data_IF_035226673487
#
_entry.id   IF_035226673487
#
_cell.length_a   1.000
_cell.length_b   1.000
_cell.length_c   1.000
_cell.angle_alpha   90.00
_cell.angle_beta   90.00
_cell.angle_gamma   90.00
#
_symmetry.space_group_name_H-M   'P 1'
#
loop_
_entity.id
_entity.type
_entity.pdbx_description
1 polymer ?
#
# COMPACT_ATOMS: atom_id res chain seq x y z
N UNK A 1 -20.38 -27.41 -12.16
CA UNK A 1 -19.93 -25.96 -12.51
C UNK A 1 -21.00 -25.25 -12.71
N UNK A 2 -21.08 -24.25 -11.69
CA UNK A 2 -22.20 -23.32 -11.16
C UNK A 2 -21.38 -21.73 -11.74
N UNK A 3 -22.18 -21.43 -13.16
CA UNK A 3 -22.12 -20.02 -13.51
C UNK A 3 -23.34 -19.13 -12.84
N UNK A 4 -22.41 -18.44 -12.11
CA UNK A 4 -23.44 -16.80 -11.00
C UNK A 4 -22.44 -16.23 -11.79
N UNK A 5 -23.45 -14.66 -11.81
CA UNK A 5 -23.10 -13.85 -12.54
C UNK A 5 -22.18 -12.85 -11.17
N UNK A 6 -21.14 -12.52 -11.40
CA UNK A 6 -20.55 -11.90 -9.98
C UNK A 6 -19.96 -10.43 -10.79
N UNK A 7 -20.71 -9.47 -10.09
CA UNK A 7 -19.92 -8.15 -10.20
C UNK A 7 -18.88 -7.92 -9.74
N UNK A 8 -17.73 -7.59 -10.64
CA UNK A 8 -16.62 -7.66 -10.68
C UNK A 8 -16.21 -5.93 -9.50
N UNK A 9 -16.61 -6.45 -7.92
CA UNK A 9 -15.49 -5.12 -7.71
C UNK A 9 -13.42 -5.97 -7.34
N UNK A 10 -12.76 -4.98 -8.15
CA UNK A 10 -11.27 -5.33 -8.33
C UNK A 10 -10.93 -4.44 -6.77
N UNK A 11 -10.56 -5.40 -6.18
CA UNK A 11 -9.45 -4.72 -4.89
C UNK A 11 -8.18 -5.80 -5.40
N UNK A 12 -7.66 -5.73 -6.45
CA UNK A 12 -5.91 -6.14 -6.27
C UNK A 12 -4.98 -5.51 -5.99
N UNK A 13 -4.36 -5.66 -4.30
CA UNK A 13 -3.38 -5.29 -3.71
C UNK A 13 -2.25 -6.63 -4.64
N UNK A 14 -0.89 -5.56 -5.71
CA UNK A 14 -0.08 -6.23 -5.98
C UNK A 14 0.97 -6.76 -5.18
N UNK A 15 1.36 -7.78 -4.85
CA UNK A 15 2.65 -8.63 -4.88
C UNK A 15 2.97 -9.38 -6.03
N UNK A 16 4.14 -8.88 -6.98
CA UNK A 16 4.72 -9.61 -7.88
C UNK A 16 5.66 -8.65 -8.18
N UNK A 17 7.49 -8.17 -7.86
CA UNK A 17 8.75 -7.73 -8.06
C UNK A 17 9.66 -8.57 -7.21
N UNK A 18 9.78 -10.01 -7.38
CA UNK A 18 10.61 -11.02 -6.82
C UNK A 18 10.72 -12.12 -7.75
N UNK A 19 10.11 -11.99 -9.59
CA UNK A 19 10.68 -12.99 -10.68
C UNK A 19 11.35 -12.35 -12.15
N UNK A 20 11.63 -11.03 -11.96
CA UNK A 20 12.24 -9.91 -13.09
C UNK A 20 13.48 -9.91 -13.29
N UNK A 21 13.97 -10.31 -12.19
CA UNK A 21 16.12 -10.19 -12.28
C UNK A 21 16.68 -11.17 -12.50
N UNK A 22 16.36 -12.26 -13.08
CA UNK A 22 17.20 -13.03 -13.39
C UNK A 22 16.99 -13.40 -14.88
N UNK A 23 16.68 -12.64 -16.36
CA UNK A 23 16.70 -13.33 -17.47
C UNK A 23 17.72 -12.26 -18.08
N UNK A 24 18.93 -12.76 -18.67
CA UNK A 24 19.89 -12.43 -19.20
C UNK A 24 19.81 -11.23 -19.92
N UNK A 25 20.52 -10.22 -20.02
CA UNK A 25 21.33 -9.24 -21.35
C UNK A 25 21.52 -10.30 -22.34
N UNK A 26 20.74 -10.41 -23.35
CA UNK A 26 21.19 -10.74 -24.77
C UNK A 26 20.38 -9.97 -25.66
N UNK A 27 21.17 -9.01 -25.68
CA UNK A 27 20.69 -7.60 -27.12
C UNK A 27 21.09 -8.02 -28.17
N UNK A 28 20.54 -9.39 -28.56
CA UNK A 28 20.73 -9.51 -30.07
C UNK A 28 19.50 -8.32 -31.26
N UNK A 29 19.89 -7.41 -32.17
CA UNK A 29 19.47 -7.00 -32.88
C UNK A 29 18.62 -7.46 -33.64
N UNK A 30 17.58 -6.40 -33.70
CA UNK A 30 16.46 -6.25 -35.26
C UNK A 30 15.68 -5.53 -34.89
N UNK A 31 16.12 -4.19 -35.09
CA UNK A 31 15.15 -2.79 -35.43
C UNK A 31 15.69 -2.02 -36.94
N UNK A 32 15.65 -2.66 -38.02
CA UNK A 32 15.88 -1.94 -39.00
C UNK A 32 14.75 -0.86 -39.52
N UNK A 33 14.76 0.54 -39.08
CA UNK A 33 14.11 1.05 -39.86
C UNK A 33 14.61 2.25 -40.62
N UNK A 34 14.54 2.23 -41.79
CA UNK A 34 15.59 2.88 -42.62
C UNK A 34 15.38 4.26 -42.95
N UNK A 35 15.79 5.27 -42.37
CA UNK A 35 15.30 6.61 -42.17
C UNK A 35 16.66 7.42 -41.91
N UNK A 36 17.23 7.84 -43.27
CA UNK A 36 18.44 9.06 -43.65
C UNK A 36 17.85 10.22 -42.81
N UNK A 37 18.55 10.54 -41.42
CA UNK A 37 19.60 11.78 -42.05
C UNK A 37 20.21 12.37 -41.07
N UNK A 38 21.73 13.12 -40.81
CA UNK A 38 22.42 13.21 -40.30
C UNK A 38 22.20 14.55 -39.74
N UNK A 39 22.13 14.76 -38.53
CA UNK A 39 22.56 16.55 -37.91
C UNK A 39 23.13 16.22 -36.61
N UNK A 40 24.22 16.30 -36.82
CA UNK A 40 24.97 16.11 -35.33
C UNK A 40 24.27 17.00 -34.20
N UNK A 41 24.28 16.85 -33.09
CA UNK A 41 24.23 17.63 -32.37
C UNK A 41 24.30 16.62 -30.77
N UNK A 42 25.52 16.82 -29.85
CA UNK A 42 26.06 16.03 -29.12
C UNK A 42 25.75 16.54 -28.15
N UNK A 43 24.16 15.45 -27.52
CA UNK A 43 23.38 15.75 -26.45
C UNK A 43 23.44 14.49 -26.01
N UNK A 44 24.10 13.52 -25.97
CA UNK A 44 24.11 12.14 -25.43
C UNK A 44 24.64 12.22 -24.03
N UNK A 45 25.45 13.43 -23.79
CA UNK A 45 26.06 13.39 -22.03
C UNK A 45 24.72 13.99 -21.48
N UNK A 46 24.18 15.15 -21.15
CA UNK A 46 23.18 15.11 -20.86
C UNK A 46 22.16 14.05 -20.26
N UNK A 47 21.44 13.51 -20.94
CA UNK A 47 20.75 12.06 -20.53
C UNK A 47 21.15 11.35 -19.76
N UNK A 48 22.48 10.71 -19.81
CA UNK A 48 23.23 9.92 -19.10
C UNK A 48 24.03 10.42 -17.90
N UNK A 49 23.93 11.78 -17.33
CA UNK A 49 24.41 12.56 -16.71
C UNK A 49 22.92 12.52 -15.59
N UNK A 50 21.83 12.87 -16.05
CA UNK A 50 20.50 12.44 -15.72
C UNK A 50 19.90 11.71 -14.72
N UNK A 51 20.69 10.52 -16.14
CA UNK A 51 20.19 9.38 -15.11
C UNK A 51 20.99 8.78 -14.05
N UNK A 52 21.89 9.42 -14.26
CA UNK A 52 23.07 8.73 -13.06
C UNK A 52 22.98 10.19 -11.82
N UNK A 53 22.27 11.30 -12.21
CA UNK A 53 22.03 12.05 -11.15
C UNK A 53 20.75 11.55 -11.11
N UNK A 54 19.48 11.19 -11.38
CA UNK A 54 18.76 10.67 -10.80
C UNK A 54 18.11 8.90 -9.84
N UNK A 55 19.95 8.21 -10.62
CA UNK A 55 19.88 7.13 -9.38
C UNK A 55 21.05 7.64 -8.60
N UNK A 56 21.67 8.58 -8.38
CA UNK A 56 22.43 8.90 -7.32
C UNK A 56 21.06 9.47 -6.27
N UNK A 57 20.72 10.29 -7.05
CA UNK A 57 19.29 10.76 -6.53
C UNK A 57 17.80 9.81 -5.65
N UNK A 58 18.71 8.66 -6.00
CA UNK A 58 18.07 7.00 -5.17
C UNK A 58 18.82 7.57 -3.93
N UNK A 59 18.95 8.55 -3.50
CA UNK A 59 19.62 8.75 -2.36
C UNK A 59 18.93 8.07 -1.42
N UNK A 60 19.60 7.33 -1.10
CA UNK A 60 19.83 6.02 0.38
C UNK A 60 19.06 7.25 1.44
N UNK A 61 17.93 7.40 1.80
CA UNK A 61 17.17 7.87 2.32
C UNK A 61 17.56 8.07 3.97
N UNK A 62 18.54 8.50 4.43
CA UNK A 62 19.35 8.69 5.83
C UNK A 62 18.66 10.22 6.21
N UNK A 63 18.53 10.22 7.83
CA UNK A 63 17.92 11.24 8.45
C UNK A 63 16.32 11.21 7.94
N UNK A 64 15.65 10.76 7.85
CA UNK A 64 14.27 11.14 7.31
C UNK A 64 13.50 11.46 8.61
N UNK A 65 14.15 10.65 10.13
CA UNK A 65 13.09 10.53 11.20
C UNK A 65 12.97 11.92 12.30
N UNK A 66 13.29 12.79 11.45
CA UNK A 66 13.44 14.04 12.15
C UNK A 66 12.26 14.60 11.64
N UNK A 67 12.07 14.78 10.37
CA UNK A 67 10.73 14.84 9.21
C UNK A 67 9.43 14.32 9.89
N UNK A 68 9.61 13.42 10.25
CA UNK A 68 8.81 12.55 10.82
C UNK A 68 7.77 13.05 12.39
N UNK A 69 8.73 13.36 13.15
CA UNK A 69 8.66 14.32 14.40
C UNK A 69 8.21 15.77 14.39
N UNK A 70 9.04 16.49 13.77
CA UNK A 70 8.72 17.30 13.31
C UNK A 70 7.37 18.64 13.39
N UNK A 71 6.90 19.07 13.91
CA UNK A 71 5.78 19.79 14.55
C UNK A 71 5.05 20.22 13.46
N UNK A 72 5.68 20.91 12.23
CA UNK A 72 4.58 20.88 11.34
C UNK A 72 4.19 19.71 10.70
N UNK A 73 4.82 18.59 10.52
CA UNK A 73 4.49 17.43 9.90
C UNK A 73 3.73 16.75 10.89
N UNK A 74 3.51 16.70 12.37
CA UNK A 74 2.39 16.46 13.22
C UNK A 74 1.44 16.95 13.00
N UNK A 75 1.26 18.59 12.75
CA UNK A 75 -0.08 19.42 12.54
C UNK A 75 -0.27 18.91 11.14
N UNK A 76 0.32 18.44 10.43
CA UNK A 76 -0.37 18.35 8.85
C UNK A 76 -0.83 16.53 9.08
N UNK A 77 -0.30 16.02 9.43
CA UNK A 77 -0.63 14.71 10.24
C UNK A 77 -2.01 14.68 10.83
N UNK A 78 -2.00 14.98 11.97
CA UNK A 78 -3.41 15.14 13.01
C UNK A 78 -4.21 16.13 11.92
N UNK A 79 -4.61 17.27 10.84
CA UNK A 79 -5.29 17.64 9.72
C UNK A 79 -5.68 16.50 8.65
N UNK A 80 -4.95 15.50 8.28
CA UNK A 80 -4.83 14.27 7.47
C UNK A 80 -5.94 13.49 8.23
N UNK A 81 -5.23 12.75 9.63
CA UNK A 81 -6.39 12.02 10.32
C UNK A 81 -7.58 12.25 11.06
N UNK A 82 -7.86 13.82 11.31
CA UNK A 82 -9.29 14.34 11.11
C UNK A 82 -10.41 14.35 10.30
N UNK A 83 -9.59 14.62 9.23
CA UNK A 83 -10.55 14.61 7.76
C UNK A 83 -11.82 14.09 7.94
N UNK A 84 -13.11 14.19 7.46
CA UNK A 84 -14.28 13.69 7.73
C UNK A 84 -14.89 13.00 8.83
N UNK A 85 -13.58 13.16 10.24
CA UNK A 85 -14.33 12.86 11.21
C UNK A 85 -14.46 13.74 12.76
N UNK A 86 -14.12 15.21 12.29
CA UNK A 86 -14.60 16.36 13.19
C UNK A 86 -15.15 16.26 14.15
N UNK A 87 -17.01 15.39 13.97
CA UNK A 87 -17.79 15.14 15.10
C UNK A 87 -17.76 14.08 15.87
N UNK A 88 -16.58 13.08 16.16
CA UNK A 88 -16.22 12.02 16.56
C UNK A 88 -15.34 12.47 17.77
N UNK A 89 -16.14 11.85 19.29
CA UNK A 89 -15.56 11.92 20.26
C UNK A 89 -14.06 11.84 20.65
N UNK A 90 -13.37 10.94 20.34
CA UNK A 90 -11.88 10.59 20.19
C UNK A 90 -11.26 12.09 19.19
N UNK A 91 -11.81 12.43 18.46
CA UNK A 91 -11.36 13.78 17.79
C UNK A 91 -11.65 14.70 18.85
N UNK A 92 -12.70 14.85 19.43
CA UNK A 92 -12.79 16.06 20.07
C UNK A 92 -11.89 16.40 21.04
N UNK A 93 -11.94 15.22 21.79
CA UNK A 93 -11.32 14.89 23.13
C UNK A 93 -9.75 15.06 22.85
N UNK A 94 -9.39 14.93 21.73
CA UNK A 94 -7.69 15.21 21.55
C UNK A 94 -7.78 16.60 21.06
N UNK A 95 -8.75 16.84 21.06
CA UNK A 95 -8.64 18.54 20.11
C UNK A 95 -8.87 19.55 21.19
N UNK A 96 -9.28 19.33 22.14
CA UNK A 96 -9.69 20.02 23.74
C UNK A 96 -7.78 20.62 24.36
N UNK A 97 -7.43 19.71 24.04
CA UNK A 97 -5.50 19.88 24.46
C UNK A 97 -4.38 20.01 23.59
N UNK A 98 -5.16 20.02 22.25
CA UNK A 98 -4.43 20.24 20.93
C UNK A 98 -3.34 20.29 21.08
N UNK A 99 -2.92 21.37 21.30
CA UNK A 99 -1.01 21.89 21.22
C UNK A 99 -0.06 20.95 22.84
N UNK A 100 -0.65 20.70 23.75
CA UNK A 100 -0.29 20.01 24.36
C UNK A 100 -0.12 18.26 24.01
N UNK A 101 -1.45 18.09 23.54
CA UNK A 101 -1.32 16.69 22.75
C UNK A 101 -0.17 16.33 21.60
N UNK A 102 -0.07 17.55 20.96
CA UNK A 102 0.97 17.59 19.72
C UNK A 102 2.28 17.73 20.21
N UNK A 103 2.53 18.53 21.18
CA UNK A 103 4.02 18.62 22.15
C UNK A 103 4.63 16.89 22.63
N UNK A 104 3.65 16.56 23.24
CA UNK A 104 3.64 15.13 24.11
C UNK A 104 4.01 14.36 23.15
N UNK A 105 3.63 14.15 21.63
CA UNK A 105 3.81 13.46 20.56
C UNK A 105 5.09 13.22 20.19
N UNK A 106 5.17 14.95 20.12
CA UNK A 106 6.84 15.65 19.69
C UNK A 106 7.83 14.86 20.63
N UNK A 107 7.58 15.12 21.42
CA UNK A 107 8.89 14.92 22.77
C UNK A 107 8.34 13.18 22.76
N UNK A 108 7.95 12.40 22.58
CA UNK A 108 7.83 11.38 22.73
C UNK A 108 8.51 10.36 21.45
N UNK A 109 8.36 11.00 20.13
CA UNK A 109 8.92 10.78 18.98
C UNK A 109 10.34 10.60 19.07
N UNK A 110 10.56 12.19 19.29
CA UNK A 110 11.97 12.27 19.23
C UNK A 110 12.86 12.09 20.49
N UNK A 111 12.27 11.38 21.28
CA UNK A 111 12.98 10.73 22.60
C UNK A 111 12.80 9.27 22.31
N UNK A 112 12.34 8.30 21.33
CA UNK A 112 11.92 7.27 21.13
C UNK A 112 11.27 6.64 21.97
N UNK A 113 10.44 7.38 22.96
CA UNK A 113 10.05 6.89 23.70
C UNK A 113 8.09 6.33 23.87
N UNK A 114 8.06 6.92 22.39
CA UNK A 114 6.42 6.56 21.97
C UNK A 114 6.25 5.07 22.05
N UNK A 115 5.07 5.13 22.72
CA UNK A 115 4.34 3.46 22.88
C UNK A 115 2.84 3.57 22.04
N UNK A 116 2.62 2.78 21.09
CA UNK A 116 1.22 2.18 20.87
C UNK A 116 0.53 2.10 21.29
N UNK A 117 -0.87 2.71 21.59
CA UNK A 117 -2.30 1.80 22.05
C UNK A 117 -2.20 0.71 21.51
N UNK A 118 -2.92 -0.33 22.36
CA UNK A 118 -3.40 -1.75 22.04
C UNK A 118 -5.01 -0.93 20.91
N UNK A 119 -4.83 -1.89 20.07
CA UNK A 119 -5.85 -1.39 18.91
C UNK A 119 -7.06 -1.73 19.32
N UNK A 120 -7.85 -1.58 19.21
CA UNK A 120 -9.37 -1.90 19.59
C UNK A 120 -10.55 -2.62 18.51
N UNK A 121 -10.60 -4.18 18.45
CA UNK A 121 -10.94 -4.90 17.36
C UNK A 121 -13.00 -5.21 17.62
N UNK A 122 -13.33 -4.80 16.27
CA UNK A 122 -14.75 -4.70 16.48
C UNK A 122 -15.22 -6.12 15.08
N UNK A 123 -15.86 -6.42 15.24
CA UNK A 123 -16.43 -6.78 13.71
C UNK A 123 -17.44 -6.10 13.04
N UNK A 124 -17.20 -5.66 11.84
CA UNK A 124 -18.35 -4.84 10.85
C UNK A 124 -18.84 -5.99 9.65
N UNK A 125 -20.00 -5.67 9.61
CA UNK A 125 -20.52 -6.53 8.53
C UNK A 125 -21.55 -5.66 7.33
N UNK A 126 -20.66 -5.75 6.59
CA UNK A 126 -20.72 -5.32 4.97
C UNK A 126 -20.41 -5.24 3.88
N UNK A 127 -20.59 -5.57 2.75
CA UNK A 127 -21.84 -7.09 2.73
C UNK A 127 -21.42 -8.16 3.21
N UNK A 128 -19.91 -8.00 3.65
CA UNK A 128 -19.17 -9.64 3.97
C UNK A 128 -18.84 -9.14 5.51
N UNK A 129 -18.81 -9.86 6.35
CA UNK A 129 -18.32 -10.05 7.51
C UNK A 129 -16.57 -9.73 7.78
N UNK A 130 -16.17 -8.52 8.06
CA UNK A 130 -14.75 -8.22 8.50
C UNK A 130 -14.57 -8.02 9.90
N UNK A 131 -13.35 -8.62 10.52
CA UNK A 131 -12.76 -8.49 11.30
C UNK A 131 -11.78 -6.99 11.83
N UNK A 132 -12.03 -6.03 11.89
CA UNK A 132 -11.69 -4.71 11.90
C UNK A 132 -10.82 -4.02 13.09
N UNK A 133 -9.64 -3.82 13.26
CA UNK A 133 -9.02 -3.10 14.30
C UNK A 133 -8.52 -1.66 13.93
N UNK A 134 -9.00 -1.46 14.99
CA UNK A 134 -8.67 0.68 14.61
C UNK A 134 -7.58 0.81 15.63
N UNK A 135 -6.63 1.36 15.42
CA UNK A 135 -5.74 2.53 16.01
C UNK A 135 -6.42 3.82 17.04
N UNK A 136 -5.67 4.17 18.30
CA UNK A 136 -6.54 5.16 18.73
C UNK A 136 -5.97 6.21 17.63
N UNK A 137 -6.98 7.85 18.47
CA UNK A 137 -6.59 8.80 17.46
C UNK A 137 -5.05 9.69 17.50
N UNK A 138 -4.34 9.15 18.45
CA UNK A 138 -3.20 9.68 18.68
C UNK A 138 -1.92 8.91 17.85
N UNK A 139 -2.76 7.51 17.91
CA UNK A 139 -1.28 6.95 17.06
C UNK A 139 -2.24 6.81 15.34
N UNK A 140 -3.16 6.95 15.18
CA UNK A 140 -3.46 7.20 13.13
C UNK A 140 -2.37 8.81 13.21
N UNK A 141 -2.66 9.81 14.00
CA UNK A 141 -1.87 11.06 13.72
C UNK A 141 -0.39 10.65 13.07
N UNK A 142 0.41 9.70 14.43
CA UNK A 142 1.48 8.82 13.98
C UNK A 142 1.69 8.34 12.88
N UNK A 143 0.84 7.61 12.28
CA UNK A 143 0.90 7.10 11.35
C UNK A 143 0.88 7.67 9.86
N UNK A 144 0.16 8.69 9.64
CA UNK A 144 0.03 9.99 8.70
C UNK A 144 1.27 10.87 9.34
N UNK A 145 2.26 10.72 9.87
CA UNK A 145 3.11 11.63 10.06
C UNK A 145 4.29 10.60 9.30
N UNK A 146 4.30 10.03 9.43
CA UNK A 146 5.26 8.38 9.35
C UNK A 146 4.91 8.48 7.49
N UNK A 147 3.51 8.48 7.45
CA UNK A 147 3.05 8.38 5.67
C UNK A 147 3.42 9.22 4.94
N UNK A 148 3.47 10.83 5.92
CA UNK A 148 3.82 11.58 4.77
C UNK A 148 4.94 12.00 4.62
N UNK A 149 6.22 11.14 5.05
CA UNK A 149 7.87 10.91 4.84
C UNK A 149 7.84 9.84 3.47
N UNK A 150 7.25 8.82 3.83
CA UNK A 150 7.79 7.86 3.18
C UNK A 150 7.00 7.50 1.99
N UNK A 151 5.82 7.78 1.83
CA UNK A 151 4.68 7.66 0.53
C UNK A 151 5.41 8.16 -0.62
N UNK A 152 6.29 9.45 -0.59
CA UNK A 152 6.69 9.86 -2.18
C UNK A 152 7.60 8.64 -2.57
N UNK A 153 8.76 8.04 -1.46
CA UNK A 153 9.37 6.92 -1.64
C UNK A 153 9.23 5.84 -2.37
N UNK A 154 8.36 5.33 -1.75
CA UNK A 154 7.68 4.17 -2.67
C UNK A 154 6.67 4.45 -3.49
N UNK A 155 6.29 5.35 -3.92
CA UNK A 155 5.49 5.91 -4.82
C UNK A 155 5.57 5.99 -6.46
N UNK A 156 7.03 6.10 -5.98
CA UNK A 156 7.84 5.92 -8.05
C UNK A 156 8.36 4.44 -7.79
N UNK A 157 8.43 4.26 -6.37
CA UNK A 157 8.91 1.83 -7.05
C UNK A 157 7.43 1.18 -7.49
N UNK A 158 6.20 1.90 -7.29
CA UNK A 158 5.12 0.67 -7.60
C UNK A 158 4.97 0.39 -8.94
N UNK A 159 4.34 -0.48 -10.08
CA UNK A 159 4.02 -0.83 -11.22
C UNK A 159 3.08 0.65 -11.56
N UNK A 160 3.37 1.13 -13.09
CA UNK A 160 1.91 1.65 -12.81
C UNK A 160 0.45 1.41 -12.89
N UNK A 161 -0.04 0.23 -13.02
CA UNK A 161 -1.26 -0.07 -13.22
C UNK A 161 -1.31 -0.64 -11.57
N UNK A 162 -0.45 -0.09 -10.37
CA UNK A 162 -1.24 -0.27 -8.94
C UNK A 162 -2.38 0.62 -8.87
N UNK A 163 -2.98 0.50 -8.77
CA UNK A 163 -4.38 1.30 -8.31
C UNK A 163 -4.94 1.13 -6.27
N UNK A 164 -4.20 0.53 -5.62
CA UNK A 164 -4.48 0.53 -4.52
C UNK A 164 -3.92 1.59 -3.51
N UNK A 165 -4.81 2.26 -2.82
CA UNK A 165 -4.78 3.30 -1.77
C UNK A 165 -3.53 4.46 -2.79
N UNK A 166 -3.43 4.97 -3.68
CA UNK A 166 -2.38 5.87 -4.38
C UNK A 166 -3.34 7.44 -4.82
N UNK A 167 -2.91 8.30 -4.59
CA UNK A 167 -3.54 9.62 -5.05
C UNK A 167 -4.04 9.43 -6.79
N UNK A 168 -4.94 9.73 -7.06
CA UNK A 168 -5.33 9.60 -8.46
C UNK A 168 -5.17 8.39 -9.45
N UNK A 169 -5.59 7.23 -8.56
CA UNK A 169 -5.60 6.00 -8.94
C UNK A 169 -6.46 5.11 -8.61
N UNK A 170 -7.76 5.70 -8.36
CA UNK A 170 -9.14 4.73 -7.85
C UNK A 170 -9.49 3.85 -8.76
N UNK A 171 -10.95 3.56 -8.56
CA UNK A 171 -11.59 2.94 -9.86
C UNK A 171 -11.83 3.18 -10.75
N UNK A 172 -12.35 4.27 -11.13
CA UNK A 172 -12.22 4.87 -12.58
C UNK A 172 -10.50 4.32 -13.74
N UNK A 173 -9.55 4.88 -13.00
CA UNK A 173 -8.26 4.91 -13.20
C UNK A 173 -7.94 3.03 -13.25
N UNK A 174 -8.71 1.93 -12.51
CA UNK A 174 -8.54 0.51 -12.65
C UNK A 174 -9.52 0.22 -13.96
N UNK A 175 -10.10 1.31 -14.12
CA UNK A 175 -11.26 0.48 -15.19
C UNK A 175 -10.85 0.67 -16.40
N UNK A 176 -10.17 1.83 -16.79
CA UNK A 176 -9.73 2.24 -17.79
C UNK A 176 -8.72 1.70 -18.80
N UNK A 177 -7.55 1.39 -17.31
CA UNK A 177 -6.64 0.33 -17.35
C UNK A 177 -7.09 -1.20 -18.04
N UNK A 178 -8.09 -1.95 -17.32
CA UNK A 178 -8.51 -2.63 -17.84
C UNK A 178 -9.01 -2.67 -18.97
N UNK A 179 -9.75 -1.70 -19.29
CA UNK A 179 -10.16 -1.15 -21.02
C UNK A 179 -9.30 -1.48 -22.13
N UNK A 180 -8.21 -0.88 -21.53
CA UNK A 180 -6.91 -0.62 -22.53
C UNK A 180 -6.25 -2.60 -22.84
N UNK A 181 -6.58 -3.33 -21.65
CA UNK A 181 -6.11 -4.31 -21.80
C UNK A 181 -6.53 -5.47 -22.77
N UNK A 182 -8.40 -5.33 -22.49
CA UNK A 182 -9.47 -6.29 -23.34
C UNK A 182 -9.26 -5.64 -24.69
N UNK A 183 -8.92 -4.19 -25.15
CA UNK A 183 -8.92 -3.61 -26.50
C UNK A 183 -7.52 -4.13 -27.15
N UNK A 184 -6.14 -4.51 -26.52
CA UNK A 184 -5.05 -5.39 -26.79
C UNK A 184 -5.68 -6.85 -27.20
N UNK A 185 -5.98 -7.45 -25.72
CA UNK A 185 -6.48 -8.97 -26.02
C UNK A 185 -7.37 -9.07 -27.12
N UNK A 186 -8.30 -8.74 -27.92
CA UNK A 186 -9.35 -8.21 -28.52
C UNK A 186 -9.10 -8.00 -29.93
N UNK A 187 -7.60 -7.94 -29.78
CA UNK A 187 -6.85 -7.09 -30.88
C UNK A 187 -8.54 -5.66 -31.67
N UNK A 188 -8.56 -4.80 -30.53
CA UNK A 188 -9.47 -3.47 -31.29
C UNK A 188 -10.89 -4.54 -31.65
N UNK A 189 -11.44 -5.36 -31.00
CA UNK A 189 -12.45 -5.77 -31.38
C UNK A 189 -12.92 -7.03 -32.59
N UNK A 190 -11.54 -7.09 -33.06
CA UNK A 190 -11.41 -8.06 -34.30
C UNK A 190 -11.69 -9.84 -34.01
N UNK A 191 -10.81 -9.57 -33.03
CA UNK A 191 -11.46 -11.23 -32.28
C UNK A 191 -13.00 -11.58 -31.57
N UNK A 192 -14.11 -11.77 -32.00
CA UNK A 192 -14.87 -11.97 -31.53
C UNK A 192 -15.39 -13.42 -30.69
N UNK A 193 -16.39 -13.24 -29.96
CA UNK A 193 -16.35 -14.53 -28.75
C UNK A 193 -16.92 -15.01 -29.61
N UNK A 194 -17.40 -16.71 -29.00
CA UNK A 194 -18.21 -17.69 -29.35
C UNK A 194 -19.42 -17.53 -29.67
N UNK A 195 -19.85 -16.95 -28.98
CA UNK A 195 -21.44 -16.99 -28.66
C UNK A 195 -22.24 -15.69 -29.40
N UNK A 196 -21.49 -14.48 -29.03
CA UNK A 196 -22.18 -13.30 -29.64
C UNK A 196 -21.47 -12.37 -30.25
N UNK A 197 -21.71 -11.27 -30.85
CA UNK A 197 -20.44 -10.19 -31.36
C UNK A 197 -20.17 -9.21 -30.87
N UNK A 198 -20.47 -9.68 -29.06
CA UNK A 198 -20.55 -8.42 -27.96
C UNK A 198 -19.24 -8.70 -27.22
N UNK A 199 -18.88 -10.26 -27.81
CA UNK A 199 -17.80 -10.52 -26.69
C UNK A 199 -16.82 -10.77 -27.34
N UNK A 200 -15.66 -10.66 -26.26
CA UNK A 200 -14.27 -10.95 -26.42
C UNK A 200 -13.43 -11.62 -25.95
N UNK A 201 -13.34 -12.81 -27.08
CA UNK A 201 -12.62 -13.92 -26.87
C UNK A 201 -11.07 -13.87 -25.91
N UNK A 202 -11.18 -14.08 -24.45
CA UNK A 202 -9.70 -14.16 -23.59
C UNK A 202 -10.14 -14.48 -22.53
N UNK A 203 -8.92 -14.50 -21.89
CA UNK A 203 -8.84 -15.41 -20.07
C UNK A 203 -8.30 -14.33 -19.62
N UNK A 204 -8.41 -14.16 -18.39
CA UNK A 204 -8.71 -13.35 -17.67
C UNK A 204 -8.17 -13.95 -16.05
N UNK A 205 -7.26 -14.53 -15.52
CA UNK A 205 -6.89 -14.28 -14.04
C UNK A 205 -7.15 -13.41 -13.09
N UNK A 206 -8.35 -14.35 -12.48
CA UNK A 206 -8.91 -13.68 -10.89
C UNK A 206 -7.91 -14.98 -10.23
N UNK A 207 -7.40 -13.40 -9.11
CA UNK A 207 -6.41 -13.79 -8.04
C UNK A 207 -7.06 -13.26 -7.12
N UNK A 208 -6.82 -13.75 -5.72
CA UNK A 208 -7.14 -13.05 -4.48
C UNK A 208 -6.46 -13.34 -3.15
N UNK A 209 -5.87 -12.17 -2.27
CA UNK A 209 -5.20 -12.99 -0.98
C UNK A 209 -6.12 -12.75 0.18
N UNK A 210 -6.41 -14.46 0.69
CA UNK A 210 -7.06 -14.10 1.70
C UNK A 210 -6.55 -13.64 3.35
N UNK A 211 -7.14 -12.81 3.83
CA UNK A 211 -6.63 -12.32 5.00
C UNK A 211 -5.29 -11.55 4.93
N UNK A 212 -4.56 -11.08 3.93
CA UNK A 212 -3.30 -10.01 3.77
C UNK A 212 -3.03 -9.43 4.68
N UNK A 213 -3.46 -9.03 5.83
CA UNK A 213 -3.43 -7.84 6.45
C UNK A 213 -2.98 -8.95 7.80
N UNK A 214 -3.54 -10.26 8.57
CA UNK A 214 -3.13 -11.15 8.99
C UNK A 214 -2.19 -11.95 8.43
N UNK A 215 -1.91 -12.35 7.61
CA UNK A 215 -0.93 -13.57 7.28
C UNK A 215 0.11 -12.71 7.00
N UNK A 216 0.15 -11.34 6.22
CA UNK A 216 1.66 -10.85 6.11
C UNK A 216 2.97 -10.82 7.21
N UNK A 217 4.32 -11.24 6.92
CA UNK A 217 5.23 -11.36 7.60
C UNK A 217 5.87 -10.31 7.80
N UNK A 218 6.13 -10.23 8.94
CA UNK A 218 6.82 -9.10 9.27
C UNK A 218 8.09 -8.28 9.35
N UNK A 219 8.69 -9.68 9.15
CA UNK A 219 10.21 -9.36 9.03
C UNK A 219 10.83 -9.54 7.39
N UNK A 220 9.77 -10.41 6.43
CA UNK A 220 9.91 -10.24 5.12
C UNK A 220 9.36 -8.50 4.94
N UNK A 221 8.40 -8.27 5.55
CA UNK A 221 8.00 -6.77 5.18
C UNK A 221 8.88 -5.89 5.46
N UNK A 222 9.50 -6.02 6.47
CA UNK A 222 10.66 -5.14 6.81
C UNK A 222 11.88 -5.24 6.43
N UNK A 223 12.54 -6.15 5.87
CA UNK A 223 13.31 -6.71 4.67
C UNK A 223 12.98 -5.64 3.34
N UNK A 224 12.06 -5.49 3.04
CA UNK A 224 11.67 -5.11 1.91
C UNK A 224 11.56 -3.69 1.86
N UNK A 225 11.34 -3.08 3.34
CA UNK A 225 11.28 -1.77 3.19
C UNK A 225 12.84 -0.91 3.72
N UNK A 226 14.02 -1.98 4.15
CA UNK A 226 15.19 -1.47 4.56
C UNK A 226 15.88 -1.91 3.38
N UNK A 227 15.55 -1.95 2.73
CA UNK A 227 15.57 -1.86 0.71
C UNK A 227 15.70 -1.01 0.18
N UNK A 228 14.94 0.16 0.62
CA UNK A 228 14.52 1.55 0.28
C UNK A 228 14.76 2.37 1.69
N UNK A 229 14.36 2.09 2.88
CA UNK A 229 14.52 3.58 3.73
C UNK A 229 16.00 2.76 4.83
N UNK A 230 17.18 3.60 4.88
CA UNK A 230 18.09 3.20 5.64
C UNK A 230 18.12 3.51 6.96
N UNK A 231 17.24 4.75 7.18
CA UNK A 231 16.98 5.21 8.47
C UNK A 231 16.66 4.30 9.64
N UNK A 232 17.60 4.07 10.37
CA UNK A 232 17.15 2.94 11.55
C UNK A 232 16.04 3.03 12.46
N UNK A 233 16.05 4.98 12.64
CA UNK A 233 14.97 5.10 13.89
C UNK A 233 13.47 4.97 12.93
N UNK A 234 13.59 5.00 11.60
CA UNK A 234 12.11 4.92 10.92
C UNK A 234 11.71 3.50 10.89
N UNK A 235 12.77 2.80 10.52
CA UNK A 235 12.28 1.14 10.72
C UNK A 235 12.27 0.61 11.86
N UNK A 236 12.76 1.31 13.07
CA UNK A 236 12.30 0.84 14.42
C UNK A 236 10.79 1.50 15.11
N UNK A 237 10.49 2.83 14.19
CA UNK A 237 8.95 3.39 14.57
C UNK A 237 8.19 2.34 13.81
N UNK A 238 8.38 1.82 12.23
CA UNK A 238 7.36 0.66 11.76
C UNK A 238 7.65 -0.41 12.50
N UNK A 239 8.29 -1.00 12.72
CA UNK A 239 8.40 -2.31 13.35
C UNK A 239 7.67 -2.01 14.69
N UNK A 240 7.68 -0.92 15.56
CA UNK A 240 6.72 -0.53 16.58
C UNK A 240 5.56 -0.85 16.44
N UNK A 241 4.77 -0.28 15.36
CA UNK A 241 3.29 0.13 14.95
C UNK A 241 3.08 -1.31 14.40
N UNK A 242 3.92 -2.13 13.36
CA UNK A 242 3.55 -3.65 12.99
C UNK A 242 3.64 -4.56 14.76
N UNK A 243 4.13 -4.05 15.30
CA UNK A 243 3.85 -5.34 16.69
C UNK A 243 2.99 -4.85 18.17
N UNK A 244 1.81 -3.68 17.75
CA UNK A 244 0.97 -3.31 18.16
C UNK A 244 -0.30 -4.00 17.47
N UNK A 245 -0.32 -5.00 17.88
CA UNK A 245 -1.55 -6.71 17.56
C UNK A 245 -1.93 -7.02 18.99
N UNK A 246 -3.32 -7.19 18.62
CA UNK A 246 -4.37 -7.39 20.00
C UNK A 246 -3.88 -8.74 20.03
N UNK A 247 -3.06 -9.24 21.35
CA UNK A 247 -2.69 -10.18 21.24
C UNK A 247 -3.85 -11.26 22.60
N UNK A 248 -4.73 -10.34 23.15
CA UNK A 248 -5.24 -10.81 24.17
C UNK A 248 -6.61 -11.57 23.76
N UNK A 249 -7.35 -10.77 22.71
CA UNK A 249 -8.77 -11.33 23.09
C UNK A 249 -8.92 -12.33 21.78
N UNK A 250 -7.97 -12.69 20.73
CA UNK A 250 -7.63 -13.68 20.23
C UNK A 250 -7.48 -15.20 20.87
N UNK A 251 -7.15 -15.06 22.29
CA UNK A 251 -6.88 -16.55 22.76
C UNK A 251 -8.15 -16.56 23.47
N UNK A 252 -9.04 -15.35 24.29
CA UNK A 252 -10.29 -15.59 24.34
C UNK A 252 -11.71 -16.19 23.54
N UNK A 253 -11.42 -15.96 22.43
CA UNK A 253 -12.35 -15.54 20.99
C UNK A 253 -12.00 -17.66 20.71
N UNK A 254 -10.80 -17.83 20.72
CA UNK A 254 -10.63 -19.41 19.83
C UNK A 254 -11.00 -20.11 20.94
N UNK A 255 -10.81 -19.65 22.29
CA UNK A 255 -11.10 -20.99 23.37
C UNK A 255 -13.11 -20.57 23.91
N UNK A 256 -13.35 -19.76 23.45
CA UNK A 256 -14.51 -20.13 23.48
C UNK A 256 -15.22 -20.14 22.10
N UNK A 257 -14.69 -20.14 21.10
CA UNK A 257 -15.18 -21.07 20.11
C UNK A 257 -14.95 -22.17 19.87
N UNK A 258 -13.74 -22.78 20.21
CA UNK A 258 -13.81 -24.45 20.53
C UNK A 258 -14.36 -25.00 21.32
N UNK A 259 -14.81 -24.35 23.02
CA UNK A 259 -15.92 -24.92 23.62
C UNK A 259 -16.99 -24.47 23.34
N UNK A 260 -17.90 -23.85 22.42
CA UNK A 260 -19.05 -24.20 21.75
C UNK A 260 -18.84 -25.46 20.55
N UNK A 261 -17.69 -25.51 20.15
CA UNK A 261 -17.79 -27.26 19.13
C UNK A 261 -17.66 -27.93 20.02
N UNK A 262 -17.41 -28.15 20.92
CA UNK A 262 -17.53 -29.36 21.99
C UNK A 262 -18.55 -29.58 22.71
N UNK A 263 -19.16 -28.78 22.22
CA UNK A 263 -20.88 -28.78 22.96
C UNK A 263 -22.36 -28.58 21.51
N UNK A 264 -21.78 -29.30 20.52
CA UNK A 264 -21.88 -28.56 19.14
C UNK A 264 -21.85 -30.33 18.79
N UNK A 265 -20.83 -31.11 19.47
CA UNK A 265 -20.67 -32.36 18.99
C UNK A 265 -20.29 -33.83 19.94
N UNK A 266 -22.00 -33.21 21.40
CA UNK A 266 -21.91 -33.81 22.16
C UNK A 266 -23.42 -33.82 22.12
N UNK A 267 -24.40 -33.52 21.09
CA UNK A 267 -26.04 -33.59 21.03
C UNK A 267 -26.12 -34.69 19.68
#
# INVERSE_FOLDING_TARGET
>A
MKIEKVVIYFKLIGYNALSALNRNWNLGNRLNVNGNNWDGNNDGHSFEIVLIRDIIKMNICKNLYPEIYSMKNLVLAWKKARKGKTKKDYVIIFENELPKNLKLLHEELKNQTYKPIPLETFVLRDPKTRKISKSDFRDRIVHHALCNVIESIFDRTFIYDNCANRKDRGNLFAIQQFYKFLKKVSRNGKIKGLFNSNQVKGYCLKADIKHYFQEVDHEILLNIIKRKIRDEKVIFLVRKILENRNSKRERETRAFVLKKKECLLEI
#
